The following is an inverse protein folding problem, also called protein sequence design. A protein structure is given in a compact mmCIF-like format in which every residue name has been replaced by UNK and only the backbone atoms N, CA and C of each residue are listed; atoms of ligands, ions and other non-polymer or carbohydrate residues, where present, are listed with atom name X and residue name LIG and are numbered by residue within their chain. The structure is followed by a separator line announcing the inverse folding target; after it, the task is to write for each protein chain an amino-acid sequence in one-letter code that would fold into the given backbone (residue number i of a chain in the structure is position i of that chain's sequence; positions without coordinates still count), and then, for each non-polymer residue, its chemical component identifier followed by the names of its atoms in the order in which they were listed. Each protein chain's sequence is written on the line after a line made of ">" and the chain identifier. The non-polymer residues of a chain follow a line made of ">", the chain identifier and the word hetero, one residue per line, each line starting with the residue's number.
data_IF_643353720303
#
_entry.id   IF_643353720303
#
_cell.length_a   1.000
_cell.length_b   1.000
_cell.length_c   1.000
_cell.angle_alpha   90.00
_cell.angle_beta   90.00
_cell.angle_gamma   90.00
#
_symmetry.space_group_name_H-M   'P 1'
#
loop_
_entity.id
_entity.type
_entity.pdbx_description
1 polymer ?
#
# COMPACT_ATOMS: atom_id res chain seq x y z
N UNK A 1 -21.22 -3.11 3.96
CA UNK A 1 -20.40 -3.93 2.79
C UNK A 1 -19.25 -2.63 2.25
N UNK A 2 -18.30 -2.90 2.01
CA UNK A 2 -16.72 -1.89 1.41
C UNK A 2 -17.14 -2.15 -0.17
N UNK A 3 -17.14 -0.83 -0.94
CA UNK A 3 -17.83 -0.79 -2.11
C UNK A 3 -16.46 -1.82 -3.23
N UNK A 4 -15.21 -1.83 -2.61
CA UNK A 4 -13.97 -2.70 -3.60
C UNK A 4 -14.74 -4.42 -3.33
N UNK A 5 -15.31 -4.52 -2.01
CA UNK A 5 -15.87 -6.00 -2.17
C UNK A 5 -17.04 -6.45 -2.76
N UNK A 6 -18.03 -5.44 -3.52
CA UNK A 6 -19.10 -5.80 -4.43
C UNK A 6 -18.63 -5.87 -5.86
N UNK A 7 -17.57 -5.01 -6.01
CA UNK A 7 -17.17 -4.77 -7.08
C UNK A 7 -15.82 -5.91 -7.42
N UNK A 8 -15.74 -6.92 -6.54
CA UNK A 8 -14.34 -7.95 -6.48
C UNK A 8 -13.43 -7.27 -7.23
N UNK A 9 -12.35 -5.75 -6.75
CA UNK A 9 -11.64 -5.49 -6.79
C UNK A 9 -10.45 -5.66 -5.63
N UNK A 10 -9.09 -5.63 -6.43
CA UNK A 10 -7.90 -6.23 -5.54
C UNK A 10 -7.91 -5.41 -4.42
N UNK A 11 -7.49 -5.47 -3.08
CA UNK A 11 -7.03 -4.42 -1.97
C UNK A 11 -6.11 -4.01 -1.89
N UNK A 12 -4.99 -3.23 -2.08
CA UNK A 12 -3.88 -2.56 -2.06
C UNK A 12 -3.64 -2.26 -0.63
N UNK A 13 -2.90 -2.15 0.42
CA UNK A 13 -2.40 -1.72 1.44
C UNK A 13 -1.06 -0.86 1.40
N UNK A 14 -1.55 0.58 1.10
CA UNK A 14 0.05 1.31 1.50
C UNK A 14 0.55 1.90 2.92
N UNK A 15 1.57 1.38 2.88
CA UNK A 15 1.67 1.77 4.44
C UNK A 15 3.13 2.49 4.57
N UNK A 16 3.12 3.73 5.06
CA UNK A 16 4.42 4.79 4.90
C UNK A 16 5.62 4.68 6.13
N UNK A 17 4.60 4.02 6.73
CA UNK A 17 5.36 3.61 8.14
C UNK A 17 5.60 2.30 9.03
N UNK A 18 6.53 1.96 10.02
CA UNK A 18 6.11 0.93 10.67
C UNK A 18 5.32 0.66 11.21
N UNK A 19 3.99 1.04 11.81
CA UNK A 19 3.22 1.07 12.14
C UNK A 19 1.70 0.26 11.65
N UNK A 20 2.14 0.13 10.64
CA UNK A 20 0.86 -0.93 9.55
C UNK A 20 -0.44 -0.16 9.37
N UNK A 21 -0.71 1.32 9.75
CA UNK A 21 -1.95 1.87 9.82
C UNK A 21 -2.85 1.17 9.03
N UNK A 22 -2.66 1.57 7.70
CA UNK A 22 -3.83 0.67 6.27
C UNK A 22 -3.90 -0.63 6.49
N UNK A 23 -2.60 -1.05 6.63
CA UNK A 23 -3.04 -3.12 6.72
C UNK A 23 -3.86 -3.48 7.89
N UNK A 24 -3.68 -2.90 9.29
CA UNK A 24 -4.07 -2.72 10.39
C UNK A 24 -5.62 -2.88 9.88
N UNK A 25 -5.86 -1.50 9.21
CA UNK A 25 -7.62 -0.95 8.96
C UNK A 25 -8.12 -1.71 8.32
N UNK A 26 -7.53 -3.02 7.37
CA UNK A 26 -8.20 -3.70 6.42
C UNK A 26 -8.40 -4.92 7.50
N UNK A 27 -7.76 -5.56 8.16
CA UNK A 27 -8.09 -6.30 9.04
C UNK A 27 -9.22 -6.28 9.70
N UNK A 28 -8.93 -4.88 10.83
CA UNK A 28 -10.30 -4.61 11.64
C UNK A 28 -11.63 -4.99 10.68
N UNK A 29 -11.52 -4.86 9.62
CA UNK A 29 -13.58 -5.59 8.46
C UNK A 29 -13.03 -6.62 8.70
N UNK A 30 -12.21 -7.40 8.92
CA UNK A 30 -12.23 -9.25 8.67
C UNK A 30 -11.94 -9.56 7.19
N UNK A 31 -10.99 -8.60 6.67
CA UNK A 31 -10.15 -8.79 5.31
C UNK A 31 -8.85 -8.55 5.58
N UNK A 32 -7.63 -9.42 4.89
CA UNK A 32 -6.34 -9.44 4.12
C UNK A 32 -6.77 -8.54 2.83
N UNK A 33 -5.49 -7.84 2.75
CA UNK A 33 -5.22 -6.98 2.09
C UNK A 33 -4.54 -7.63 0.84
N UNK A 34 -4.75 -7.87 -0.49
CA UNK A 34 -3.98 -8.68 -1.77
C UNK A 34 -2.75 -8.84 -2.32
N UNK A 35 -2.42 -6.81 -1.82
CA UNK A 35 -1.23 -6.61 -1.95
C UNK A 35 -0.61 -5.27 -0.36
N UNK A 36 0.09 -5.80 0.12
CA UNK A 36 0.77 -5.19 1.21
C UNK A 36 1.95 -4.38 1.12
N UNK A 37 2.27 -3.26 0.83
CA UNK A 37 3.35 -2.30 0.74
C UNK A 37 4.17 -1.27 1.85
N UNK A 38 5.18 -1.95 2.22
CA UNK A 38 5.66 -1.35 3.51
C UNK A 38 7.00 -0.10 2.68
N UNK A 39 6.73 1.24 2.84
CA UNK A 39 7.73 2.34 2.11
C UNK A 39 8.65 2.37 3.26
N UNK A 40 8.53 2.19 4.58
CA UNK A 40 9.95 2.23 5.36
C UNK A 40 10.79 1.21 5.26
N UNK A 41 10.29 0.24 4.97
CA UNK A 41 11.42 -1.37 4.18
C UNK A 41 12.11 -1.16 3.29
N UNK A 42 11.19 -0.07 2.08
CA UNK A 42 11.94 0.27 1.31
C UNK A 42 12.88 1.34 1.31
N UNK A 43 13.26 1.68 2.24
CA UNK A 43 13.81 2.62 2.47
C UNK A 43 13.38 4.49 2.20
N UNK A 44 12.23 3.96 1.78
CA UNK A 44 11.37 5.37 1.56
C UNK A 44 10.29 5.69 3.00
N UNK A 45 11.64 6.46 3.62
CA UNK A 45 10.76 7.03 4.80
C UNK A 45 11.01 8.66 4.70
N UNK A 46 9.80 9.08 5.20
CA UNK A 46 9.47 10.45 5.75
C UNK A 46 11.09 10.88 6.70
N UNK A 47 11.58 12.19 6.59
CA UNK A 47 12.80 12.39 7.36
C UNK A 47 12.63 13.38 8.54
N UNK A 48 12.05 13.15 9.53
CA UNK A 48 11.61 13.59 10.85
C UNK A 48 9.61 13.79 10.51
N UNK A 49 9.30 15.31 10.19
CA UNK A 49 8.03 15.36 10.42
C UNK A 49 7.12 15.08 8.99
N UNK A 50 8.15 14.77 8.09
CA UNK A 50 7.46 15.20 6.67
C UNK A 50 7.28 13.51 6.12
N UNK A 51 5.58 13.11 5.36
CA UNK A 51 5.69 11.84 5.61
C UNK A 51 6.92 11.51 4.11
N UNK A 52 7.26 12.52 3.05
CA UNK A 52 7.72 11.94 1.76
C UNK A 52 8.52 13.29 0.99
N UNK A 53 9.37 12.95 0.75
CA UNK A 53 9.88 14.14 -0.04
C UNK A 53 9.27 14.04 -1.25
N UNK A 54 9.46 14.95 -2.56
CA UNK A 54 8.45 14.65 -3.58
C UNK A 54 9.34 13.51 -4.63
N UNK A 55 10.69 13.60 -4.17
CA UNK A 55 11.72 12.24 -5.00
C UNK A 55 10.84 10.83 -4.48
N UNK A 56 10.56 10.83 -3.19
CA UNK A 56 10.59 9.69 -2.70
C UNK A 56 8.89 9.33 -3.21
N UNK A 57 8.31 10.24 -2.94
CA UNK A 57 6.45 9.81 -3.89
C UNK A 57 6.97 9.15 -5.36
N UNK A 58 7.79 10.05 -5.96
CA UNK A 58 7.84 9.11 -7.35
C UNK A 58 8.32 7.81 -7.42
N UNK A 59 9.12 7.85 -6.30
CA UNK A 59 9.72 6.52 -6.73
C UNK A 59 8.44 5.09 -5.77
N UNK A 60 8.01 5.81 -4.44
CA UNK A 60 6.54 5.18 -4.20
C UNK A 60 5.20 4.42 -5.40
N UNK A 61 5.33 5.78 -6.22
CA UNK A 61 4.62 5.55 -6.94
C UNK A 61 4.82 4.54 -8.24
N UNK A 62 6.09 4.56 -8.78
CA UNK A 62 6.48 3.32 -9.61
C UNK A 62 6.15 1.95 -8.84
N UNK A 63 6.95 2.18 -7.74
CA UNK A 63 7.28 0.55 -6.83
C UNK A 63 5.79 0.10 -6.70
N UNK A 64 4.85 0.92 -6.50
CA UNK A 64 3.39 0.64 -6.61
C UNK A 64 2.54 0.32 -7.91
N UNK A 65 3.12 1.18 -8.93
CA UNK A 65 2.42 0.65 -9.96
C UNK A 65 3.13 -1.06 -10.24
N UNK A 66 4.57 -0.53 -10.31
CA UNK A 66 5.07 -2.21 -10.51
C UNK A 66 4.30 -3.48 -10.11
N UNK A 67 4.26 -3.15 -8.66
CA UNK A 67 3.67 -4.23 -8.00
C UNK A 67 2.53 -4.90 -8.07
N UNK A 68 1.57 -3.78 -8.14
CA UNK A 68 0.06 -3.58 -8.90
C UNK A 68 0.19 -4.59 -10.23
N UNK A 69 0.90 -4.08 -10.99
CA UNK A 69 1.09 -5.11 -12.66
C UNK A 69 1.21 -6.25 -12.50
N UNK A 70 2.24 -6.90 -11.52
CA UNK A 70 2.29 -8.01 -11.12
C UNK A 70 1.04 -8.90 -10.62
N UNK A 71 0.01 -8.16 -10.07
CA UNK A 71 -0.57 -8.89 -9.28
C UNK A 71 -1.50 -9.25 -10.32
N UNK A 72 -1.78 -8.25 -11.95
CA UNK A 72 -2.71 -8.65 -12.64
C UNK A 72 -2.67 -9.88 -13.32
N UNK A 73 -1.14 -10.15 -13.80
CA UNK A 73 -0.54 -11.08 -14.25
C UNK A 73 -0.94 -12.99 -13.74
N UNK A 74 -1.25 -12.87 -12.30
CA UNK A 74 -2.03 -13.74 -11.55
C UNK A 74 -3.18 -14.23 -11.74
N UNK A 75 -4.15 -13.51 -12.17
CA UNK A 75 -5.30 -13.24 -11.47
C UNK A 75 -6.05 -13.92 -12.95
#
# INVERSE_FOLDING_TARGET
>A
MDRADQLGLPLVALDGCAMTCCKNYIKQRGREPDLSIRFDKLGLMGQGERAFLPEDGRKALHITKDLIAKLKRFG
#
